data_IF_511767164151
#
_entry.id   IF_511767164151
#
_cell.length_a   1.000
_cell.length_b   1.000
_cell.length_c   1.000
_cell.angle_alpha   90.00
_cell.angle_beta   90.00
_cell.angle_gamma   90.00
#
_symmetry.space_group_name_H-M   'P 1'
#
loop_
_entity.id
_entity.type
_entity.pdbx_description
1 polymer ?
#
# COMPACT_ATOMS: atom_id res chain seq x y z
N UNK A 1 5.66 24.47 10.45
CA UNK A 1 4.35 24.99 10.46
C UNK A 1 3.74 25.20 9.58
N UNK A 2 4.49 25.08 8.24
CA UNK A 2 3.69 25.32 6.69
C UNK A 2 3.14 24.12 6.48
N UNK A 3 2.84 22.71 7.15
CA UNK A 3 2.30 22.05 6.48
C UNK A 3 0.32 21.97 6.98
N UNK A 4 0.15 22.96 8.19
CA UNK A 4 -0.97 23.29 8.53
C UNK A 4 -1.78 24.10 7.94
N UNK A 5 -1.02 25.26 7.73
CA UNK A 5 -1.91 25.94 6.70
C UNK A 5 -2.78 25.79 5.46
N UNK A 6 -1.74 24.86 4.30
CA UNK A 6 -1.85 24.30 3.97
C UNK A 6 -3.47 23.16 3.14
N UNK A 7 -3.23 22.17 4.49
CA UNK A 7 -4.54 21.55 4.50
C UNK A 7 -5.82 22.27 5.06
N UNK A 8 -5.77 23.26 5.72
CA UNK A 8 -7.13 24.51 6.01
C UNK A 8 -7.07 25.49 5.03
N UNK A 9 -6.43 25.65 4.35
CA UNK A 9 -6.54 26.50 2.55
C UNK A 9 -7.61 25.50 1.69
N UNK A 10 -7.06 24.37 1.65
CA UNK A 10 -7.48 23.55 0.88
C UNK A 10 -8.91 22.79 1.61
N UNK A 11 -9.15 22.81 2.57
CA UNK A 11 -10.82 22.62 3.34
C UNK A 11 -11.57 23.79 3.40
N UNK A 12 -10.74 24.96 3.12
CA UNK A 12 -11.73 26.45 3.21
C UNK A 12 -12.15 27.01 1.68
N UNK A 13 -11.09 26.45 0.15
CA UNK A 13 -11.00 27.19 -0.81
C UNK A 13 -11.28 25.92 -1.74
N UNK A 14 -10.73 24.47 -1.75
CA UNK A 14 -10.94 23.50 -2.46
C UNK A 14 -11.71 22.66 -2.96
N UNK A 15 -12.95 22.79 -2.41
CA UNK A 15 -14.48 21.67 -2.03
C UNK A 15 -15.16 22.93 -3.15
N UNK A 16 -15.00 23.79 -3.42
CA UNK A 16 -15.63 25.05 -4.46
C UNK A 16 -14.80 25.03 -5.93
N UNK A 17 -15.33 24.84 -6.33
CA UNK A 17 -14.97 25.07 -7.92
C UNK A 17 -14.13 26.68 -8.54
N UNK A 18 -13.21 26.92 -7.51
CA UNK A 18 -12.62 27.96 -7.67
C UNK A 18 -11.40 28.40 -8.61
N UNK A 19 -10.99 29.31 -8.66
CA UNK A 19 -9.67 29.61 -9.18
C UNK A 19 -8.36 29.00 -8.28
N UNK A 20 -8.57 28.72 -7.37
CA UNK A 20 -7.32 28.02 -6.39
C UNK A 20 -7.60 27.03 -6.66
N UNK A 21 -8.72 25.87 -6.54
CA UNK A 21 -8.81 24.60 -6.85
C UNK A 21 -8.07 23.97 -7.94
N UNK A 22 -8.41 25.08 -9.48
CA UNK A 22 -8.04 24.65 -10.28
C UNK A 22 -6.47 24.99 -10.77
N UNK A 23 -6.18 25.81 -10.15
CA UNK A 23 -4.53 26.09 -10.11
C UNK A 23 -3.50 25.50 -8.95
N UNK A 24 -4.19 24.99 -8.21
CA UNK A 24 -3.68 23.37 -7.20
C UNK A 24 -3.98 22.18 -8.10
N UNK A 25 -4.78 22.16 -8.37
CA UNK A 25 -4.85 20.80 -9.81
C UNK A 25 -3.81 21.38 -11.04
N UNK A 26 -3.94 22.58 -11.77
CA UNK A 26 -3.58 22.21 -12.73
C UNK A 26 -1.20 22.71 -12.26
N UNK A 27 -1.30 22.72 -10.83
CA UNK A 27 0.25 22.86 -10.80
C UNK A 27 0.86 21.59 -9.73
N UNK A 28 -0.33 20.80 -9.19
CA UNK A 28 0.15 19.64 -9.02
C UNK A 28 0.16 18.15 -10.13
N UNK A 29 -0.78 18.62 -11.12
CA UNK A 29 -1.04 17.75 -12.40
C UNK A 29 0.26 17.95 -12.92
N UNK A 30 0.69 19.04 -13.15
CA UNK A 30 2.20 19.57 -14.04
C UNK A 30 3.40 18.75 -13.40
N UNK A 31 3.32 18.22 -12.12
CA UNK A 31 4.54 18.23 -10.97
C UNK A 31 4.61 16.57 -10.45
N UNK A 32 3.27 16.29 -11.32
CA UNK A 32 3.53 14.24 -10.24
C UNK A 32 3.16 13.63 -11.65
N UNK A 33 3.08 14.03 -12.98
CA UNK A 33 2.66 13.17 -14.12
C UNK A 33 3.71 13.08 -14.70
N UNK A 34 4.08 11.67 -14.85
CA UNK A 34 5.62 10.71 -15.97
C UNK A 34 4.80 10.80 -17.35
N UNK A 35 5.31 11.84 -17.69
CA UNK A 35 4.74 11.84 -18.97
C UNK A 35 5.27 10.86 -19.97
N UNK A 36 6.96 10.25 -19.44
CA UNK A 36 7.71 9.52 -20.68
C UNK A 36 8.36 8.65 -19.29
N UNK A 37 8.14 7.21 -19.86
CA UNK A 37 8.91 6.12 -19.21
C UNK A 37 9.93 5.38 -20.17
N UNK A 38 10.65 4.96 -20.20
CA UNK A 38 12.15 4.15 -21.03
C UNK A 38 11.66 2.69 -20.20
N UNK A 39 11.16 1.79 -21.17
CA UNK A 39 11.47 0.42 -20.72
C UNK A 39 13.29 0.10 -20.75
N UNK A 40 12.94 -1.48 -20.86
CA UNK A 40 14.29 -1.49 -20.78
C UNK A 40 15.04 -2.05 -21.93
N UNK A 41 14.48 -1.82 -22.92
CA UNK A 41 14.93 -1.82 -24.42
C UNK A 41 15.66 -0.65 -24.93
N UNK A 42 15.42 0.33 -24.11
CA UNK A 42 15.44 2.02 -24.07
C UNK A 42 14.68 2.71 -24.91
N UNK A 43 13.07 2.31 -25.53
CA UNK A 43 12.25 2.25 -26.22
C UNK A 43 11.32 3.32 -24.99
N UNK A 44 11.25 4.56 -25.83
CA UNK A 44 10.45 5.94 -24.75
C UNK A 44 8.71 5.21 -24.63
N UNK A 45 7.91 5.50 -24.11
CA UNK A 45 6.59 5.13 -23.35
C UNK A 45 6.00 6.69 -23.05
N UNK A 46 5.22 7.01 -23.97
CA UNK A 46 4.31 8.48 -23.94
C UNK A 46 3.06 8.03 -23.90
N UNK A 47 2.97 7.15 -23.82
CA UNK A 47 0.79 6.85 -23.84
C UNK A 47 0.64 5.90 -22.31
N UNK A 48 -0.42 6.61 -21.75
CA UNK A 48 -0.76 6.50 -20.42
C UNK A 48 -1.14 4.26 -20.96
N UNK A 49 -1.38 3.86 -21.42
CA UNK A 49 -1.93 2.24 -22.13
C UNK A 49 -0.88 2.10 -21.80
N UNK A 50 0.74 2.20 -22.50
CA UNK A 50 1.70 2.08 -22.62
C UNK A 50 2.85 1.93 -21.12
N UNK A 51 2.74 3.51 -20.51
CA UNK A 51 3.16 3.12 -19.14
C UNK A 51 2.44 2.14 -18.24
N UNK A 52 1.38 2.59 -18.39
CA UNK A 52 0.30 1.17 -17.44
C UNK A 52 1.15 -0.62 -17.26
N UNK A 53 1.13 -0.70 -18.56
CA UNK A 53 1.84 -2.05 -19.08
C UNK A 53 3.36 -2.09 -18.67
N UNK A 54 4.09 -1.05 -18.57
CA UNK A 54 5.42 -0.74 -18.14
C UNK A 54 4.85 -1.01 -16.68
N UNK A 55 4.78 -0.51 -16.07
CA UNK A 55 4.64 -0.52 -14.55
C UNK A 55 3.88 -1.56 -13.96
N UNK A 56 2.66 -2.44 -14.73
CA UNK A 56 2.80 -3.86 -14.38
C UNK A 56 3.44 -4.98 -14.48
N UNK A 57 4.46 -4.90 -15.64
CA UNK A 57 5.55 -6.04 -16.16
C UNK A 57 6.26 -6.01 -15.16
N UNK A 58 6.56 -4.64 -14.94
CA UNK A 58 8.02 -4.54 -13.45
C UNK A 58 7.60 -4.61 -12.16
N UNK A 59 6.09 -4.25 -11.74
CA UNK A 59 5.70 -5.21 -10.61
C UNK A 59 5.81 -6.82 -10.54
N UNK A 60 5.08 -7.10 -11.50
CA UNK A 60 5.11 -8.71 -12.05
C UNK A 60 6.31 -9.44 -11.85
N UNK A 61 7.26 -8.87 -12.26
CA UNK A 61 8.91 -9.35 -12.74
C UNK A 61 9.18 -9.17 -11.14
N UNK A 62 9.02 -8.09 -10.48
CA UNK A 62 9.57 -7.99 -9.05
C UNK A 62 8.65 -8.78 -8.15
N UNK A 63 7.86 -9.37 -8.25
CA UNK A 63 6.93 -10.05 -6.89
C UNK A 63 7.14 -11.16 -6.82
N UNK A 64 8.01 -11.60 -8.30
CA UNK A 64 8.23 -13.07 -9.15
C UNK A 64 7.74 -13.45 -9.79
N UNK A 65 7.86 -14.28 -10.86
CA UNK A 65 7.37 -15.59 -11.40
C UNK A 65 6.87 -16.64 -10.23
N UNK A 66 5.41 -17.64 -11.27
CA UNK A 66 4.94 -18.94 -10.34
C UNK A 66 5.76 -19.99 -11.11
N UNK A 67 6.65 -19.79 -10.21
CA UNK A 67 7.41 -21.46 -10.84
C UNK A 67 7.18 -22.61 -10.17
N UNK A 68 6.81 -23.13 -11.24
CA UNK A 68 6.40 -24.76 -10.94
C UNK A 68 7.22 -25.31 -10.44
N UNK A 69 7.99 -25.07 -10.51
CA UNK A 69 9.28 -26.29 -9.87
C UNK A 69 9.80 -25.73 -9.04
N UNK A 70 9.34 -25.44 -7.79
CA UNK A 70 10.87 -24.87 -6.85
C UNK A 70 10.92 -26.49 -6.01
N UNK A 71 12.58 -26.82 -5.87
CA UNK A 71 13.40 -27.53 -5.12
C UNK A 71 12.74 -27.51 -3.64
N UNK A 72 12.05 -29.00 -3.56
CA UNK A 72 11.54 -29.51 -2.37
C UNK A 72 12.66 -28.51 -1.20
N UNK A 73 12.17 -28.23 -0.13
CA UNK A 73 12.92 -27.64 1.35
C UNK A 73 13.86 -28.91 1.71
N UNK A 74 14.99 -28.81 1.98
CA UNK A 74 15.23 -29.81 2.52
C UNK A 74 15.36 -29.92 4.52
N UNK A 75 14.18 -30.62 4.62
CA UNK A 75 13.63 -30.53 6.25
C UNK A 75 14.44 -31.08 7.16
N UNK A 76 15.69 -32.07 6.57
CA UNK A 76 16.47 -32.61 7.61
C UNK A 76 17.29 -31.55 7.87
N UNK A 77 18.11 -30.34 6.97
CA UNK A 77 18.68 -29.69 7.24
C UNK A 77 18.33 -28.24 7.65
N UNK A 78 16.65 -28.15 7.44
CA UNK A 78 16.37 -27.37 8.47
C UNK A 78 16.05 -27.46 10.33
N UNK A 79 15.50 -28.50 10.11
CA UNK A 79 15.33 -28.95 11.66
C UNK A 79 16.99 -29.29 12.54
N UNK A 80 18.05 -29.50 11.59
CA UNK A 80 19.74 -29.02 12.02
C UNK A 80 19.46 -27.93 12.70
N UNK A 81 19.35 -27.15 12.09
CA UNK A 81 19.67 -25.51 12.38
C UNK A 81 19.07 -25.42 13.90
N UNK A 82 18.92 -23.78 14.46
CA UNK A 82 18.31 -23.34 15.33
C UNK A 82 16.65 -23.73 15.17
N UNK A 83 15.82 -24.19 16.32
CA UNK A 83 14.63 -24.26 16.24
C UNK A 83 14.41 -23.45 17.42
N UNK A 84 12.80 -23.06 16.80
CA UNK A 84 12.07 -21.78 18.27
C UNK A 84 11.59 -23.06 19.44
N UNK A 85 11.89 -22.52 20.66
CA UNK A 85 11.61 -23.23 21.64
C UNK A 85 10.02 -23.54 21.91
N UNK A 86 9.55 -24.10 22.64
CA UNK A 86 8.13 -24.94 22.28
C UNK A 86 7.08 -23.65 23.01
N UNK A 87 7.64 -22.80 24.13
CA UNK A 87 6.79 -21.59 24.12
C UNK A 87 6.64 -20.77 23.14
N UNK A 88 8.01 -20.45 22.40
CA UNK A 88 7.35 -19.66 20.89
C UNK A 88 6.74 -19.87 20.46
N UNK A 89 6.50 -21.34 19.85
CA UNK A 89 5.90 -22.04 18.70
C UNK A 89 4.33 -21.82 19.18
N UNK A 90 4.34 -22.21 20.10
CA UNK A 90 2.86 -22.06 21.06
C UNK A 90 2.24 -20.59 21.11
N UNK A 91 3.02 -19.40 21.41
CA UNK A 91 2.59 -18.08 21.39
C UNK A 91 2.56 -18.00 19.72
N UNK A 92 2.78 -18.82 18.52
CA UNK A 92 3.26 -18.18 17.53
C UNK A 92 1.74 -18.42 16.46
N UNK A 93 1.41 -19.40 17.42
CA UNK A 93 0.27 -20.43 16.81
C UNK A 93 -1.33 -19.81 17.59
N UNK A 94 -1.05 -19.12 18.47
CA UNK A 94 -2.03 -18.10 19.43
C UNK A 94 -3.11 -17.58 18.01
N UNK A 95 -4.81 -17.63 18.84
CA UNK A 95 -5.95 -16.65 17.63
C UNK A 95 -5.12 -15.28 18.15
N UNK A 96 -5.34 -14.29 16.87
CA UNK A 96 -5.06 -12.98 17.02
C UNK A 96 -5.96 -12.51 18.12
N UNK A 97 -5.51 -11.75 18.47
CA UNK A 97 -6.57 -10.76 19.87
C UNK A 97 -7.35 -9.25 19.43
N UNK A 98 -8.03 -8.98 19.51
CA UNK A 98 -8.98 -7.70 19.15
C UNK A 98 -7.88 -6.97 20.13
N UNK A 99 -7.49 -7.05 21.00
CA UNK A 99 -6.29 -5.95 21.53
C UNK A 99 -4.99 -5.78 20.83
N UNK A 100 -4.12 -6.99 19.94
CA UNK A 100 -3.39 -7.01 18.76
C UNK A 100 -3.64 -5.99 17.54
N UNK A 101 -4.91 -6.30 16.88
CA UNK A 101 -5.41 -5.56 16.25
C UNK A 101 -5.80 -4.02 16.26
N UNK A 102 -6.26 -3.85 17.21
CA UNK A 102 -6.16 -2.43 17.90
C UNK A 102 -4.99 -1.82 18.37
N UNK A 103 -4.09 -2.62 18.34
CA UNK A 103 -2.50 -2.13 18.60
C UNK A 103 -1.98 -1.44 17.30
N UNK A 104 -2.14 -2.99 16.44
CA UNK A 104 -1.53 -2.80 15.03
C UNK A 104 -1.92 -1.31 14.33
N UNK A 105 -3.46 -1.23 14.89
CA UNK A 105 -4.10 -0.18 14.18
C UNK A 105 -3.38 1.54 14.90
N UNK A 106 -2.92 1.44 15.74
CA UNK A 106 -2.65 2.63 16.54
C UNK A 106 -1.10 2.30 15.61
N UNK A 107 -0.33 1.71 15.53
CA UNK A 107 0.87 2.20 15.23
C UNK A 107 1.05 2.22 13.81
N UNK A 108 0.20 2.38 12.99
CA UNK A 108 0.16 2.99 11.64
C UNK A 108 -0.04 4.85 11.87
N UNK A 109 1.03 5.27 11.35
CA UNK A 109 0.76 6.75 11.21
C UNK A 109 -0.43 7.21 10.70
N UNK A 110 -0.57 8.38 11.13
CA UNK A 110 -2.07 9.21 10.84
C UNK A 110 -2.57 9.55 9.16
N UNK A 111 -1.02 10.16 9.07
CA UNK A 111 -0.93 10.89 7.64
C UNK A 111 -0.59 9.51 6.47
N UNK A 112 -0.41 8.46 6.91
CA UNK A 112 0.14 7.55 5.49
C UNK A 112 -1.03 7.12 4.41
N UNK A 113 -0.42 7.09 3.20
CA UNK A 113 -1.71 7.17 2.32
C UNK A 113 -2.91 6.48 2.21
N UNK A 114 -3.81 7.46 1.76
CA UNK A 114 -5.22 6.07 2.02
C UNK A 114 -5.19 5.06 1.06
N UNK A 115 -5.69 4.19 1.05
CA UNK A 115 -6.40 2.79 0.37
C UNK A 115 -6.81 3.77 -1.02
N UNK A 116 -7.27 2.26 -1.54
CA UNK A 116 -8.57 2.87 -3.22
C UNK A 116 -9.82 3.40 -2.66
N UNK A 117 -10.16 3.06 -1.51
CA UNK A 117 -11.19 4.01 -0.81
C UNK A 117 -11.03 5.76 -0.37
N UNK A 118 -10.22 5.61 -0.35
CA UNK A 118 -9.46 7.46 0.25
C UNK A 118 -9.35 7.56 1.74
N UNK A 119 -9.26 6.72 2.34
CA UNK A 119 -9.80 6.73 4.09
C UNK A 119 -8.17 6.35 4.05
N UNK A 120 -7.85 7.35 5.25
CA UNK A 120 -6.79 7.01 6.14
C UNK A 120 -6.83 6.85 7.66
N UNK A 121 -5.38 5.65 7.87
CA UNK A 121 -5.60 5.33 8.93
C UNK A 121 -6.22 6.21 10.09
N UNK A 122 -6.36 7.21 10.25
CA UNK A 122 -6.82 8.35 11.27
C UNK A 122 -8.32 8.13 11.25
N UNK A 123 -8.72 8.15 9.99
CA UNK A 123 -10.47 8.27 9.84
C UNK A 123 -10.88 6.59 11.02
N UNK A 124 -10.08 5.26 10.81
CA UNK A 124 -10.51 4.56 11.40
C UNK A 124 -10.27 4.35 13.05
N UNK A 125 -8.91 4.79 13.18
CA UNK A 125 -9.02 5.07 14.80
C UNK A 125 -10.14 5.97 15.02
N UNK A 126 -10.34 7.45 14.80
CA UNK A 126 -11.33 8.26 15.06
C UNK A 126 -12.94 7.84 15.54
N UNK A 127 -13.06 6.68 14.55
CA UNK A 127 -14.32 5.99 14.25
C UNK A 127 -14.40 4.70 14.74
N UNK A 128 -13.25 4.55 15.82
CA UNK A 128 -13.27 2.70 15.99
C UNK A 128 -14.73 2.48 17.06
N UNK A 129 -15.01 3.19 17.81
CA UNK A 129 -16.37 3.30 18.73
C UNK A 129 -17.71 2.65 17.38
N UNK A 130 -17.38 2.79 16.09
CA UNK A 130 -18.53 2.85 15.63
C UNK A 130 -18.42 1.26 15.42
N UNK A 131 -16.92 1.67 14.29
CA UNK A 131 -16.56 0.27 12.94
C UNK A 131 -15.94 -0.79 13.88
N UNK A 132 -15.54 -0.59 14.29
CA UNK A 132 -14.34 -1.40 15.12
C UNK A 132 -14.83 -3.22 15.73
N UNK A 133 -15.96 -3.52 16.02
CA UNK A 133 -15.98 -4.46 15.73
C UNK A 133 -16.44 -5.41 14.50
N UNK A 134 -17.11 -4.33 13.54
CA UNK A 134 -17.19 -4.90 12.06
C UNK A 134 -15.66 -5.28 11.34
N UNK A 135 -14.53 -4.48 11.86
CA UNK A 135 -13.37 -4.49 11.47
C UNK A 135 -12.46 -5.30 12.26
N UNK A 136 -12.94 -5.89 13.16
CA UNK A 136 -11.88 -6.82 14.22
C UNK A 136 -12.91 -8.22 13.69
N UNK A 137 -14.03 -8.27 13.33
CA UNK A 137 -14.58 -9.76 13.05
C UNK A 137 -14.20 -10.28 11.44
N UNK A 138 -13.79 -9.05 10.68
CA UNK A 138 -13.69 -9.35 9.23
C UNK A 138 -12.07 -10.07 9.10
N UNK A 139 -11.16 -9.42 10.22
CA UNK A 139 -10.24 -9.88 10.55
C UNK A 139 -9.91 -11.44 10.91
N UNK A 140 -10.73 -11.40 12.07
CA UNK A 140 -10.61 -13.38 12.57
C UNK A 140 -11.32 -13.72 11.42
N UNK A 141 -12.41 -13.63 10.49
CA UNK A 141 -12.83 -14.33 9.62
C UNK A 141 -11.59 -14.28 8.40
N UNK A 142 -10.49 -13.53 8.52
CA UNK A 142 -9.72 -13.80 7.13
C UNK A 142 -8.76 -14.75 8.27
N UNK A 143 -8.33 -14.85 9.39
CA UNK A 143 -7.34 -15.77 9.79
C UNK A 143 -7.76 -17.09 10.52
N UNK A 144 -9.49 -16.91 10.35
CA UNK A 144 -10.11 -18.60 10.68
C UNK A 144 -10.19 -19.31 8.86
N UNK A 145 -10.64 -18.46 7.85
CA UNK A 145 -11.21 -18.92 6.36
C UNK A 145 -9.86 -18.56 6.11
N UNK A 146 -9.07 -18.10 6.33
CA UNK A 146 -7.17 -17.95 4.91
C UNK A 146 -8.08 -17.20 3.68
N UNK A 147 -9.28 -16.76 4.00
CA UNK A 147 -9.79 -16.06 2.44
C UNK A 147 -9.26 -14.12 2.99
N UNK A 148 -8.58 -13.70 1.99
CA UNK A 148 -8.97 -12.18 1.76
C UNK A 148 -10.18 -12.02 1.14
N UNK A 149 -10.74 -10.63 2.05
CA UNK A 149 -11.83 -10.04 0.94
C UNK A 149 -10.97 -9.12 -0.33
N UNK A 150 -11.22 -9.53 -1.76
CA UNK A 150 -11.03 -8.73 -2.41
C UNK A 150 -10.37 -7.65 -3.13
N UNK A 151 -11.55 -6.10 -2.46
CA UNK A 151 -11.07 -5.21 -2.29
C UNK A 151 -10.33 -4.86 -1.41
N UNK A 152 -9.59 -5.73 -0.37
CA UNK A 152 -8.73 -5.58 0.80
C UNK A 152 -7.43 -5.92 -0.01
N UNK A 153 -7.43 -6.47 -0.93
CA UNK A 153 -6.51 -7.26 -1.31
C UNK A 153 -5.83 -5.70 -2.92
N UNK A 154 -6.74 -5.25 -2.77
CA UNK A 154 -6.79 -4.07 -3.76
C UNK A 154 -5.65 -2.76 -3.67
N UNK A 155 -4.27 -2.50 -4.59
CA UNK A 155 -3.41 -2.09 -4.34
C UNK A 155 -3.08 -0.91 -5.21
N UNK A 156 -2.98 0.71 -4.84
CA UNK A 156 -3.21 2.11 -5.46
C UNK A 156 -1.40 1.81 -6.14
N UNK A 157 -1.43 1.96 -7.22
CA UNK A 157 0.37 2.16 -7.45
C UNK A 157 0.33 3.58 -7.59
N UNK A 158 1.01 4.37 -7.12
CA UNK A 158 1.49 5.74 -7.49
C UNK A 158 3.26 6.49 -7.85
N UNK A 159 3.49 6.13 -8.93
CA UNK A 159 4.70 6.50 -9.60
C UNK A 159 5.02 7.81 -8.87
N UNK A 160 6.60 8.09 -7.91
CA UNK A 160 6.89 9.30 -7.15
C UNK A 160 8.31 9.09 -7.63
N UNK A 161 8.57 10.71 -8.56
CA UNK A 161 9.91 10.53 -9.50
C UNK A 161 10.88 11.25 -8.19
N UNK A 162 12.07 10.08 -8.11
CA UNK A 162 13.23 10.49 -7.15
C UNK A 162 14.03 11.43 -7.69
N UNK A 163 13.96 11.82 -8.81
CA UNK A 163 14.82 12.96 -9.27
C UNK A 163 14.13 13.68 -10.27
N UNK A 164 14.58 14.95 -10.91
CA UNK A 164 14.04 15.35 -12.22
C UNK A 164 14.57 14.65 -13.30
N UNK A 165 13.60 14.83 -14.22
CA UNK A 165 13.78 14.01 -15.64
C UNK A 165 13.72 12.49 -14.99
N UNK A 166 13.08 11.64 -13.78
CA UNK A 166 13.28 10.40 -13.69
C UNK A 166 12.24 9.64 -15.12
N UNK A 167 13.28 8.87 -15.21
CA UNK A 167 12.46 8.58 -16.79
C UNK A 167 12.45 6.62 -16.84
N UNK A 168 13.23 6.09 -15.67
CA UNK A 168 13.16 4.55 -15.56
C UNK A 168 12.67 4.34 -14.44
N UNK A 169 12.05 3.15 -14.14
CA UNK A 169 11.70 1.99 -12.73
C UNK A 169 12.81 1.64 -12.49
N UNK A 170 12.95 1.89 -10.84
CA UNK A 170 13.55 1.19 -9.75
C UNK A 170 13.28 1.35 -8.48
N UNK A 171 13.61 0.49 -7.91
CA UNK A 171 13.59 0.15 -6.50
C UNK A 171 14.30 0.93 -5.58
#
# INVERSE_FOLDING_TARGET
MLVQGSKLDWLLKGDDNTAYFHAIIRGGNKQTSILVLEDPNGKQLTSHKDIEGEVLRFYKDLVGTNTQRRKHIDIVAVRAGNQLKDDDRNSLTKPVTDQEILTALNSIGDNKAPGTDGYTAKVFKSTWKVIGVDVTDAIHDFFTQNRMYPTANCELVTLIPKKNDAKTMKI
#
